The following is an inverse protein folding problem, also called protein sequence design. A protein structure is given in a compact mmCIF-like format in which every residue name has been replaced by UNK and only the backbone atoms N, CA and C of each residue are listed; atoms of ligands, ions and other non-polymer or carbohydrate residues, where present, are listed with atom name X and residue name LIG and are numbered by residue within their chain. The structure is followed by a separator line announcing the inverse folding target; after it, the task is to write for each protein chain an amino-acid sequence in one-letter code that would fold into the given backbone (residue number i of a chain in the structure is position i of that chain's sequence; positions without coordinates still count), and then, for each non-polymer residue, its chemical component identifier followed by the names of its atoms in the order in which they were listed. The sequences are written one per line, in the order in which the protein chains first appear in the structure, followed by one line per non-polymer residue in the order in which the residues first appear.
data_IF_681879772270
#
_entry.id   IF_681879772270
#
_cell.length_a   1.000
_cell.length_b   1.000
_cell.length_c   1.000
_cell.angle_alpha   90.00
_cell.angle_beta   90.00
_cell.angle_gamma   90.00
#
_symmetry.space_group_name_H-M   'P 1'
#
loop_
_entity.id
_entity.type
_entity.pdbx_description
1 polymer ?
#
# COMPACT_ATOMS: atom_id res chain seq x y z
N UNK A 1 -25.43 1.23 -2.87
CA UNK A 1 -24.41 0.20 -3.85
C UNK A 1 -23.21 1.17 -4.00
N UNK A 2 -23.08 2.78 -4.65
CA UNK A 2 -22.10 3.51 -4.61
C UNK A 2 -21.24 3.89 -3.26
N UNK A 3 -21.93 4.07 -1.98
CA UNK A 3 -20.87 4.23 -0.59
C UNK A 3 -20.63 2.48 -0.64
N UNK A 4 -20.60 1.80 -0.44
CA UNK A 4 -19.90 0.15 -0.55
C UNK A 4 -18.67 0.26 -1.70
N UNK A 5 -18.90 0.57 -3.28
CA UNK A 5 -18.23 0.70 -4.09
C UNK A 5 -16.93 1.81 -3.68
N UNK A 6 -17.31 2.91 -3.27
CA UNK A 6 -16.05 3.57 -2.80
C UNK A 6 -15.02 2.98 -1.43
N UNK A 7 -16.07 3.02 -0.14
CA UNK A 7 -15.54 1.40 0.63
C UNK A 7 -14.28 0.70 0.07
N UNK A 8 -14.99 -0.29 -0.91
CA UNK A 8 -14.13 -1.55 -0.92
C UNK A 8 -12.91 -0.46 -2.06
N UNK A 9 -12.86 0.50 -2.87
CA UNK A 9 -11.85 1.26 -2.92
C UNK A 9 -10.87 1.60 -2.23
N UNK A 10 -11.31 2.37 -1.39
CA UNK A 10 -10.36 2.95 -0.02
C UNK A 10 -9.74 2.31 0.61
N UNK A 11 -10.33 0.63 1.11
CA UNK A 11 -10.14 -0.79 1.68
C UNK A 11 -8.83 -1.01 0.71
N UNK A 12 -9.26 -1.01 -0.50
CA UNK A 12 -7.41 -1.53 -1.65
C UNK A 12 -6.98 -0.82 -1.86
N UNK A 13 -6.64 0.85 -1.67
CA UNK A 13 -6.22 1.73 -1.11
C UNK A 13 -4.99 1.84 -0.19
N UNK A 14 -5.57 1.72 0.98
CA UNK A 14 -5.13 1.31 2.26
C UNK A 14 -4.10 0.10 2.35
N UNK A 15 -5.11 -0.93 2.16
CA UNK A 15 -4.12 -2.29 2.15
C UNK A 15 -2.88 -2.05 1.35
N UNK A 16 -3.16 -1.80 -0.17
CA UNK A 16 -2.33 -1.47 -0.91
C UNK A 16 -0.65 -0.26 -0.04
N UNK A 17 -0.93 0.57 -0.08
CA UNK A 17 -0.29 1.26 1.20
C UNK A 17 0.28 0.42 1.84
N UNK A 18 -0.41 0.05 2.88
CA UNK A 18 0.52 -0.69 4.05
C UNK A 18 1.19 -2.37 3.45
N UNK A 19 0.92 -2.57 2.01
CA UNK A 19 1.66 -3.81 2.17
C UNK A 19 3.05 -3.34 0.75
N UNK A 20 2.82 -1.48 0.16
CA UNK A 20 3.79 -1.48 0.58
C UNK A 20 4.82 -1.11 1.42
N UNK A 21 4.30 -0.40 2.47
CA UNK A 21 5.06 -0.23 3.73
C UNK A 21 5.95 -1.12 4.35
N UNK A 22 5.54 -2.55 4.38
CA UNK A 22 5.49 -3.62 4.64
C UNK A 22 6.64 -3.74 4.42
N UNK A 23 7.03 -4.22 2.65
CA UNK A 23 7.57 -4.32 1.54
C UNK A 23 8.80 -3.75 1.53
N UNK A 24 8.98 -2.15 2.21
CA UNK A 24 10.10 -1.70 2.56
C UNK A 24 10.68 -2.52 3.85
N UNK A 25 10.63 -3.23 4.26
CA UNK A 25 10.91 -3.53 5.52
C UNK A 25 11.48 -5.43 5.45
N UNK A 26 10.77 -5.62 4.19
CA UNK A 26 11.09 -7.18 3.88
C UNK A 26 12.18 -7.11 2.99
N UNK A 27 13.72 -8.00 2.96
CA UNK A 27 14.40 -8.22 2.05
C UNK A 27 13.92 -8.71 0.92
N UNK A 28 14.13 -8.27 -0.62
CA UNK A 28 13.97 -9.24 -1.79
C UNK A 28 12.76 -9.16 -2.27
N UNK A 29 11.65 -8.26 -1.75
CA UNK A 29 10.26 -7.96 -2.30
C UNK A 29 10.36 -6.86 -3.04
N UNK A 30 9.53 -6.50 -3.70
CA UNK A 30 9.70 -4.74 -4.70
C UNK A 30 8.19 -4.25 -3.74
N UNK A 31 8.32 -3.46 -3.18
CA UNK A 31 7.41 -2.35 -2.58
C UNK A 31 6.05 -1.67 -3.62
N UNK A 32 6.32 -1.36 -4.79
CA UNK A 32 5.03 -1.36 -5.71
C UNK A 32 4.77 -2.57 -6.76
N UNK A 33 5.51 -3.50 -6.51
CA UNK A 33 4.75 -4.65 -6.89
C UNK A 33 4.18 -5.31 -5.09
N UNK A 34 3.88 -4.97 -3.98
CA UNK A 34 3.32 -5.52 -3.25
C UNK A 34 2.38 -4.42 -3.14
N UNK A 35 2.29 -2.50 -3.28
CA UNK A 35 1.51 -2.01 -3.40
C UNK A 35 0.38 -2.42 -4.28
N UNK A 36 0.95 -2.96 -5.47
CA UNK A 36 -0.25 -3.99 -6.84
C UNK A 36 -0.78 -4.77 -6.49
N UNK A 37 -0.31 -5.84 -5.48
CA UNK A 37 -0.95 -7.17 -5.29
C UNK A 37 -1.82 -6.88 -3.94
N UNK A 38 -1.97 -5.91 -2.88
CA UNK A 38 -3.48 -4.78 -2.37
C UNK A 38 -3.89 -3.93 -2.74
N UNK A 39 -3.75 -3.49 -4.15
CA UNK A 39 -4.74 -2.50 -4.94
C UNK A 39 -5.67 -3.88 -5.62
N UNK A 40 -5.31 -4.71 -5.98
CA UNK A 40 -5.15 -5.67 -6.78
C UNK A 40 -6.30 -6.46 -6.41
N UNK A 41 -6.27 -7.44 -5.10
CA UNK A 41 -6.97 -8.40 -4.15
C UNK A 41 -8.14 -8.25 -4.34
N UNK A 42 -8.91 -7.38 -4.44
CA UNK A 42 -10.41 -6.99 -4.49
C UNK A 42 -11.09 -6.22 -5.57
N UNK A 43 -10.07 -6.57 -6.91
CA UNK A 43 -10.60 -5.91 -8.13
C UNK A 43 -11.98 -6.87 -8.82
N UNK A 44 -12.49 -8.15 -8.06
CA UNK A 44 -13.70 -9.16 -8.23
C UNK A 44 -14.72 -8.42 -7.70
N UNK A 45 -14.64 -8.29 -6.68
CA UNK A 45 -15.61 -7.11 -5.45
C UNK A 45 -15.94 -5.85 -5.95
N UNK A 46 -15.04 -5.23 -6.40
CA UNK A 46 -15.60 -4.20 -7.07
C UNK A 46 -16.33 -4.02 -8.56
N UNK A 47 -16.17 -4.94 -9.13
CA UNK A 47 -16.72 -5.54 -10.22
C UNK A 47 -18.01 -5.97 -10.50
N UNK A 48 -17.65 -6.70 -9.07
CA UNK A 48 -19.39 -7.18 -8.24
C UNK A 48 -20.46 -5.91 -8.55
N UNK A 49 -19.73 -5.21 -7.46
CA UNK A 49 -20.96 -4.20 -6.79
C UNK A 49 -20.90 -3.32 -8.08
N UNK A 50 -19.89 -3.18 -9.35
CA UNK A 50 -20.26 -2.43 -9.79
C UNK A 50 -21.50 -2.80 -10.88
N UNK A 51 -21.45 -4.00 -11.22
CA UNK A 51 -23.04 -4.66 -11.90
C UNK A 51 -23.84 -4.42 -10.97
N UNK A 52 -24.16 -4.64 -10.26
CA UNK A 52 -25.27 -4.66 -9.17
C UNK A 52 -25.89 -3.25 -8.90
N UNK A 53 -24.84 -2.02 -8.66
CA UNK A 53 -25.12 -0.85 -9.40
C UNK A 53 -25.96 -0.46 -10.69
N UNK A 54 -25.88 -1.37 -11.45
CA UNK A 54 -26.55 -1.38 -13.23
C UNK A 54 -27.67 -1.93 -13.26
N UNK A 55 -27.83 -3.21 -12.53
CA UNK A 55 -29.00 -4.04 -12.49
C UNK A 55 -29.83 -3.41 -11.35
N UNK A 56 -30.84 -3.29 -11.47
CA UNK A 56 -32.10 -2.53 -10.72
C UNK A 56 -32.30 -2.97 -9.57
N UNK A 57 -32.24 -1.62 -8.69
CA UNK A 57 -32.08 -1.32 -7.22
C UNK A 57 -32.60 -2.59 -6.16
N UNK A 58 -33.38 -3.49 -6.72
CA UNK A 58 -34.10 -4.46 -5.70
C UNK A 58 -33.17 -6.11 -4.80
N UNK A 59 -32.11 -5.79 -5.56
CA UNK A 59 -30.91 -6.89 -4.62
C UNK A 59 -31.17 -6.59 -3.29
N UNK A 60 -31.13 -7.36 -2.75
CA UNK A 60 -31.34 -7.05 -1.16
C UNK A 60 -29.81 -7.07 -0.18
N UNK A 61 -29.29 -6.38 0.27
CA UNK A 61 -27.54 -6.29 0.74
C UNK A 61 -27.21 -7.75 1.43
N UNK A 62 -28.17 -8.64 1.74
CA UNK A 62 -27.63 -9.98 2.11
C UNK A 62 -27.04 -10.66 1.09
N UNK A 63 -28.15 -10.42 -0.46
CA UNK A 63 -27.52 -11.46 -1.73
C UNK A 63 -26.60 -10.69 -2.44
N UNK A 64 -25.89 -9.18 -2.27
CA UNK A 64 -24.84 -8.28 -2.85
C UNK A 64 -23.64 -8.82 -1.65
N UNK A 65 -23.81 -9.19 -0.50
CA UNK A 65 -22.57 -9.75 0.04
C UNK A 65 -22.42 -10.89 0.15
N UNK A 66 -23.50 -11.90 -0.65
CA UNK A 66 -23.54 -13.19 -0.44
C UNK A 66 -22.60 -13.22 -1.74
N UNK A 67 -22.77 -12.77 -3.06
CA UNK A 67 -22.28 -12.56 -3.95
C UNK A 67 -20.88 -12.16 -4.30
N UNK A 68 -20.74 -11.01 -3.54
CA UNK A 68 -19.06 -10.85 -3.41
C UNK A 68 -18.30 -11.51 -2.45
N UNK A 69 -18.62 -12.28 -1.75
CA UNK A 69 -18.20 -13.60 -0.87
C UNK A 69 -17.32 -14.81 -1.34
N UNK A 70 -18.96 -14.86 -2.40
CA UNK A 70 -19.04 -15.82 -3.10
C UNK A 70 -17.71 -16.38 -4.36
N UNK A 71 -18.26 -15.38 -5.13
CA UNK A 71 -17.63 -14.50 -6.68
C UNK A 71 -16.83 -13.99 -7.06
N UNK A 72 -15.94 -13.06 -5.93
CA UNK A 72 -15.27 -12.18 -6.10
C UNK A 72 -13.85 -12.86 -6.54
N UNK A 73 -13.40 -13.67 -5.89
CA UNK A 73 -11.99 -14.36 -6.64
C UNK A 73 -12.26 -15.14 -8.06
N UNK A 74 -12.93 -15.54 -8.50
CA UNK A 74 -13.37 -15.74 -9.72
C UNK A 74 -14.07 -14.62 -10.32
N UNK A 75 -14.13 -13.78 -10.45
CA UNK A 75 -14.60 -12.41 -11.30
C UNK A 75 -13.05 -11.38 -11.04
N UNK A 76 -12.40 -11.40 -10.17
CA UNK A 76 -11.56 -10.63 -9.78
C UNK A 76 -10.31 -11.50 -11.18
N UNK A 77 -10.26 -13.16 -10.83
CA UNK A 77 -8.84 -13.75 -11.90
C UNK A 77 -9.67 -13.19 -13.84
N UNK A 78 -10.84 -13.32 -13.64
CA UNK A 78 -11.52 -13.25 -14.92
C UNK A 78 -11.38 -11.32 -15.25
N UNK A 79 -10.54 -10.71 -14.29
CA UNK A 79 -10.64 -9.05 -14.80
C UNK A 79 -9.34 -8.86 -15.00
N UNK A 80 -8.52 -9.95 -14.30
CA UNK A 80 -7.09 -9.47 -14.43
C UNK A 80 -6.41 -10.56 -15.77
N UNK A 81 -7.16 -11.67 -15.86
CA UNK A 81 -6.87 -12.05 -17.62
C UNK A 81 -7.26 -10.94 -18.04
N UNK A 82 -8.30 -10.49 -18.22
CA UNK A 82 -8.88 -9.46 -19.19
C UNK A 82 -7.88 -8.01 -19.66
N UNK A 83 -7.16 -7.75 -18.50
CA UNK A 83 -6.11 -6.69 -18.09
C UNK A 83 -4.79 -7.39 -19.00
N UNK A 84 -4.59 -8.36 -19.16
CA UNK A 84 -3.21 -9.42 -19.55
C UNK A 84 -2.02 -9.02 -18.47
N UNK A 85 -2.64 -9.36 -17.16
CA UNK A 85 -2.31 -9.33 -15.70
C UNK A 85 -2.18 -10.83 -15.64
N UNK A 86 -2.50 -11.97 -16.32
CA UNK A 86 -2.32 -12.81 -15.32
C UNK A 86 -1.05 -13.73 -14.65
N UNK A 87 -1.04 -14.83 -13.86
CA UNK A 87 -0.10 -15.20 -13.36
C UNK A 87 -0.06 -14.53 -11.88
N UNK A 88 0.44 -13.96 -11.45
CA UNK A 88 0.49 -13.67 -10.05
C UNK A 88 -0.14 -12.62 -9.48
N UNK A 89 -0.78 -11.95 -9.87
CA UNK A 89 -2.52 -11.69 -9.77
C UNK A 89 -3.34 -12.49 -9.09
N UNK A 90 -3.63 -13.42 -10.30
CA UNK A 90 -4.00 -14.52 -10.25
C UNK A 90 -4.44 -14.91 -8.85
N UNK A 91 -2.64 -15.55 -8.72
CA UNK A 91 -2.69 -16.21 -7.30
C UNK A 91 -2.86 -15.19 -5.93
N UNK A 92 -2.59 -13.84 -6.51
CA UNK A 92 -2.73 -13.18 -4.79
C UNK A 92 -4.76 -12.67 -4.92
N UNK A 93 -5.36 -12.98 -5.75
CA UNK A 93 -6.43 -12.66 -5.81
C UNK A 93 -6.97 -14.14 -5.28
N UNK A 94 -6.67 -14.97 -5.69
CA UNK A 94 -7.05 -16.36 -5.02
C UNK A 94 -6.91 -16.90 -3.77
N UNK A 95 -5.60 -16.41 -3.16
CA UNK A 95 -5.12 -16.90 -1.78
C UNK A 95 -5.35 -15.80 -0.79
N UNK A 96 -5.76 -14.32 -1.82
CA UNK A 96 -6.04 -12.94 -0.49
C UNK A 96 -6.77 -13.53 0.89
N UNK A 97 -7.55 -14.56 0.68
CA UNK A 97 -8.24 -14.78 2.11
C UNK A 97 -8.31 -16.17 2.86
N UNK A 98 -6.46 -16.63 2.49
CA UNK A 98 -6.37 -18.07 2.74
C UNK A 98 -5.86 -18.05 3.77
N UNK A 99 -6.25 -17.64 4.86
CA UNK A 99 -5.80 -16.82 6.33
C UNK A 99 -4.72 -18.05 6.78
N UNK A 100 -5.05 -19.08 6.83
CA UNK A 100 -3.69 -20.64 6.88
C UNK A 100 -3.10 -21.03 5.79
N UNK A 101 -2.84 -20.09 5.62
CA UNK A 101 -2.14 -20.42 4.07
C UNK A 101 -0.42 -21.57 4.18
N UNK A 102 -1.09 -22.14 4.24
CA UNK A 102 0.55 -23.60 4.79
C UNK A 102 1.50 -23.42 3.06
N UNK A 103 2.72 -23.45 3.13
CA UNK A 103 3.63 -23.60 2.44
C UNK A 103 5.15 -24.44 2.89
N UNK A 104 6.15 -24.92 1.27
CA UNK A 104 7.13 -25.05 2.17
C UNK A 104 8.63 -24.15 2.10
N UNK A 105 7.86 -23.46 1.55
CA UNK A 105 8.84 -22.49 1.97
C UNK A 105 8.79 -21.64 3.01
N UNK A 106 9.47 -20.75 4.16
CA UNK A 106 9.69 -19.99 4.87
C UNK A 106 9.89 -18.38 4.39
N UNK A 107 10.71 -18.13 3.30
CA UNK A 107 10.46 -16.59 3.23
C UNK A 107 9.12 -15.76 2.86
N UNK A 108 9.19 -15.06 3.16
CA UNK A 108 7.92 -14.10 3.06
C UNK A 108 7.72 -14.10 1.30
N UNK A 109 6.08 -13.82 0.89
CA UNK A 109 5.76 -13.05 -0.41
C UNK A 109 4.83 -12.01 0.02
N UNK A 110 4.63 -11.97 -1.52
CA UNK A 110 3.32 -10.63 -1.55
C UNK A 110 1.83 -11.37 -0.92
N UNK A 111 1.59 -12.38 -1.04
CA UNK A 111 0.57 -12.76 -0.72
C UNK A 111 0.46 -12.87 1.30
N UNK A 112 1.69 -13.41 1.96
CA UNK A 112 2.01 -13.17 2.79
C UNK A 112 1.72 -11.30 3.68
N UNK A 113 2.26 -10.39 2.89
CA UNK A 113 2.49 -9.08 2.96
C UNK A 113 0.92 -8.72 3.17
N UNK A 114 0.04 -9.33 1.95
CA UNK A 114 -1.41 -8.90 1.95
C UNK A 114 -2.04 -9.51 3.13
N UNK A 115 -1.89 -10.63 3.27
CA UNK A 115 -2.58 -11.07 4.19
C UNK A 115 -2.71 -10.46 5.60
N UNK A 116 -1.32 -9.92 6.11
CA UNK A 116 -0.83 -9.29 7.00
C UNK A 116 -1.53 -7.81 7.43
N UNK A 117 -1.17 -7.44 6.00
CA UNK A 117 -1.89 -6.12 5.84
C UNK A 117 -3.47 -5.98 6.15
N UNK A 118 -4.26 -6.73 5.71
CA UNK A 118 -5.74 -6.72 5.87
C UNK A 118 -6.28 -6.65 6.83
N UNK A 119 -5.59 -7.88 7.82
CA UNK A 119 -5.98 -8.64 9.09
C UNK A 119 -5.52 -7.03 9.94
N UNK A 120 -4.56 -6.20 10.03
CA UNK A 120 -4.21 -4.87 10.61
C UNK A 120 -5.21 -3.97 10.48
N UNK A 121 -5.78 -3.97 9.13
CA UNK A 121 -6.70 -2.86 8.54
C UNK A 121 -7.90 -3.10 9.31
N UNK A 122 -8.13 -4.37 9.31
CA UNK A 122 -9.59 -4.76 9.77
C UNK A 122 -10.25 -5.00 11.39
N UNK A 123 -8.58 -5.12 11.99
CA UNK A 123 -9.00 -5.46 13.44
C UNK A 123 -9.73 -4.65 14.43
N UNK A 124 -10.28 -3.36 13.67
CA UNK A 124 -10.98 -2.56 14.65
C UNK A 124 -11.97 -3.13 14.41
N UNK A 125 -12.79 -3.66 12.73
CA UNK A 125 -14.10 -3.40 12.47
C UNK A 125 -14.88 -5.05 12.33
N UNK A 126 -13.93 -6.19 12.39
CA UNK A 126 -14.12 -7.85 12.99
C UNK A 126 -13.46 -8.29 12.32
N UNK A 127 -12.63 -9.12 12.67
CA UNK A 127 -11.99 -10.25 12.44
C UNK A 127 -12.79 -11.32 11.77
N UNK A 128 -12.52 -12.20 10.79
CA UNK A 128 -13.19 -13.26 10.29
C UNK A 128 -13.09 -14.44 11.12
N UNK A 129 -14.39 -14.74 11.81
CA UNK A 129 -14.88 -16.07 12.14
C UNK A 129 -13.55 -16.89 12.41
N UNK A 130 -13.61 -17.47 14.01
CA UNK A 130 -12.65 -18.81 13.95
C UNK A 130 -11.00 -18.28 13.44
N UNK A 131 -10.99 -17.43 13.05
CA UNK A 131 -9.23 -16.61 13.38
C UNK A 131 -8.26 -17.15 14.59
N UNK A 132 -7.22 -18.09 14.58
CA UNK A 132 -6.30 -17.82 15.36
C UNK A 132 -6.04 -16.87 15.56
N UNK A 133 -5.31 -16.06 17.15
CA UNK A 133 -4.68 -15.01 17.45
C UNK A 133 -3.63 -14.85 16.21
N UNK A 134 -3.07 -13.43 15.89
CA UNK A 134 -2.49 -13.09 15.07
C UNK A 134 -0.77 -13.71 14.81
N UNK A 135 -0.37 -13.81 16.35
CA UNK A 135 1.11 -14.48 16.20
C UNK A 135 0.75 -15.86 15.77
N UNK A 136 0.01 -16.36 15.78
CA UNK A 136 -0.64 -17.96 15.15
C UNK A 136 -0.51 -17.82 13.68
N UNK A 137 -1.04 -16.93 12.85
CA UNK A 137 -0.80 -17.00 11.86
C UNK A 137 0.23 -17.26 10.63
N UNK A 138 0.17 -18.37 9.59
CA UNK A 138 1.57 -18.51 9.28
C UNK A 138 2.08 -17.06 8.75
N UNK A 139 1.90 -16.58 7.70
CA UNK A 139 1.84 -15.08 7.19
C UNK A 139 2.17 -14.20 8.20
N UNK A 140 1.84 -14.10 9.55
CA UNK A 140 2.41 -13.16 10.71
C UNK A 140 3.31 -13.59 10.71
N UNK A 141 3.74 -14.94 11.03
CA UNK A 141 5.27 -15.67 11.93
C UNK A 141 6.29 -15.32 10.63
N UNK A 142 6.15 -15.67 9.12
CA UNK A 142 6.60 -15.55 8.51
C UNK A 142 7.12 -14.68 8.39
N UNK A 143 6.26 -13.39 8.44
CA UNK A 143 7.42 -11.53 8.28
C UNK A 143 8.00 -11.33 9.58
N UNK A 144 7.78 -12.36 10.26
CA UNK A 144 8.22 -11.47 11.86
C UNK A 144 8.75 -10.36 11.95
N UNK A 145 7.51 -9.77 12.48
CA UNK A 145 7.71 -7.94 12.69
C UNK A 145 8.82 -7.86 13.52
N UNK A 146 8.85 -8.53 14.32
CA UNK A 146 10.25 -8.49 15.32
C UNK A 146 9.41 -8.09 16.55
N UNK A 147 10.29 -7.14 17.34
CA UNK A 147 10.18 -6.43 18.62
C UNK A 147 8.80 -5.83 18.94
N UNK A 148 8.49 -5.12 17.56
CA UNK A 148 7.49 -3.65 17.36
C UNK A 148 6.30 -4.16 17.08
N UNK A 149 5.83 -5.95 17.50
CA UNK A 149 4.87 -6.14 16.62
C UNK A 149 3.10 -5.47 17.42
N UNK A 150 3.75 -4.85 18.59
CA UNK A 150 2.58 -4.04 19.24
C UNK A 150 2.25 -2.74 18.39
N UNK A 151 3.70 -2.02 17.63
CA UNK A 151 3.17 -0.83 16.79
C UNK A 151 3.06 -0.86 15.61
N UNK A 152 3.44 -2.09 15.22
CA UNK A 152 3.60 -2.23 13.79
C UNK A 152 2.15 -1.12 13.01
N UNK A 153 0.99 -1.91 13.55
CA UNK A 153 -0.79 -0.99 13.09
C UNK A 153 -0.43 0.00 12.95
N UNK A 154 -0.75 0.78 14.13
CA UNK A 154 -0.71 2.29 13.95
C UNK A 154 0.48 3.38 13.04
N UNK A 155 2.04 2.31 13.06
CA UNK A 155 2.95 3.21 12.02
C UNK A 155 2.81 3.15 10.62
N UNK A 156 2.10 1.37 10.35
CA UNK A 156 1.93 1.59 8.89
C UNK A 156 0.62 2.20 8.37
N UNK A 157 -0.61 2.44 9.34
CA UNK A 157 -1.59 3.12 9.09
C UNK A 157 -1.02 4.54 8.89
N UNK A 158 -0.35 4.93 9.43
CA UNK A 158 0.13 6.53 9.50
C UNK A 158 1.13 6.22 8.29
N UNK A 159 2.11 5.83 7.89
CA UNK A 159 2.73 5.42 6.54
C UNK A 159 1.93 5.73 5.38
N UNK A 160 0.90 4.50 5.31
CA UNK A 160 -0.08 4.24 4.38
C UNK A 160 -1.14 5.45 4.04
N UNK A 161 -1.23 6.00 4.91
CA UNK A 161 -2.09 7.36 4.95
C UNK A 161 -1.34 8.36 4.22
N UNK A 162 0.25 8.57 4.36
CA UNK A 162 1.19 9.59 3.89
C UNK A 162 1.08 8.84 2.34
N UNK A 163 1.73 7.67 2.20
CA UNK A 163 2.02 7.38 0.95
C UNK A 163 0.08 7.72 -0.01
N UNK A 164 -0.48 7.08 0.19
CA UNK A 164 -2.05 7.59 -0.50
C UNK A 164 -1.99 9.08 -1.14
N UNK A 165 -2.06 9.83 0.37
CA UNK A 165 -2.11 11.19 0.40
C UNK A 165 -0.94 11.89 -0.85
N UNK A 166 0.55 11.64 -0.91
CA UNK A 166 1.40 11.35 -1.83
C UNK A 166 1.07 10.96 -3.19
N UNK A 167 0.56 9.94 -3.07
CA UNK A 167 -0.37 8.92 -4.69
C UNK A 167 -0.62 10.00 -5.52
N UNK A 168 -1.98 10.63 -4.72
CA UNK A 168 -3.25 11.16 -4.97
C UNK A 168 -2.54 12.64 -5.75
N UNK A 169 -1.96 13.27 -5.17
CA UNK A 169 -1.34 14.50 -5.45
C UNK A 169 -0.34 14.53 -7.17
N UNK A 170 0.14 13.25 -6.96
CA UNK A 170 1.14 12.76 -8.33
C UNK A 170 -0.08 12.44 -9.17
N UNK A 171 -1.31 12.12 -9.46
CA UNK A 171 -2.31 12.08 -9.98
C UNK A 171 -2.91 13.04 -10.52
N UNK A 172 -3.09 13.57 -9.74
CA UNK A 172 -3.66 15.79 -9.73
C UNK A 172 -2.54 16.08 -10.63
N UNK A 173 -1.44 16.10 -10.72
CA UNK A 173 -0.10 16.63 -11.23
C UNK A 173 0.51 17.86 -10.02
N UNK A 174 -0.16 17.49 -8.99
CA UNK A 174 0.84 18.57 -7.74
C UNK A 174 1.98 17.95 -7.63
N UNK A 175 3.00 18.64 -7.06
CA UNK A 175 4.04 18.13 -6.36
C UNK A 175 4.11 17.73 -4.80
N UNK A 176 4.17 16.06 -4.80
CA UNK A 176 3.68 15.64 -3.01
C UNK A 176 4.56 16.29 -2.30
N UNK A 177 5.70 16.77 -2.72
CA UNK A 177 7.45 17.46 -1.78
C UNK A 177 6.75 18.61 -2.12
N UNK A 178 5.94 19.55 -2.31
CA UNK A 178 6.27 20.66 -2.06
C UNK A 178 6.01 21.02 -0.82
N UNK A 179 6.33 21.68 0.71
CA UNK A 179 5.93 22.19 1.46
C UNK A 179 4.65 22.91 1.36
N UNK A 180 3.81 22.21 2.26
CA UNK A 180 2.55 23.55 2.17
C UNK A 180 2.86 24.92 2.18
N UNK A 181 2.46 25.42 1.56
CA UNK A 181 2.69 26.96 1.41
C UNK A 181 2.57 27.43 2.68
N UNK A 182 3.58 27.74 3.68
CA UNK A 182 3.58 28.19 5.11
C UNK A 182 2.26 29.81 4.77
N UNK A 183 0.96 29.18 5.91
CA UNK A 183 0.33 30.06 5.97
C UNK A 183 1.04 31.66 6.22
N UNK A 184 1.31 32.29 4.94
CA UNK A 184 2.01 33.75 5.27
C UNK A 184 0.87 35.01 4.96
N UNK A 185 0.03 35.14 5.03
CA UNK A 185 -0.64 36.91 5.21
C UNK A 185 -0.56 37.01 3.47
N UNK A 186 -1.29 36.50 2.60
CA UNK A 186 -1.94 37.30 1.25
C UNK A 186 -2.45 38.74 1.70
N UNK A 187 -1.80 39.93 1.80
CA UNK A 187 -2.29 41.17 1.50
C UNK A 187 -2.26 41.33 0.39
N UNK A 188 -3.07 41.84 -0.35
CA UNK A 188 -3.48 42.20 -1.52
C UNK A 188 -2.30 43.16 -2.33
N UNK A 189 -1.66 42.44 -3.38
CA UNK A 189 -1.39 43.29 -4.79
C UNK A 189 -1.83 42.79 -5.91
N UNK A 190 -2.52 43.73 -6.43
CA UNK A 190 -3.15 43.22 -8.25
C UNK A 190 -1.74 42.67 -8.85
N UNK A 191 -2.13 42.05 -10.03
CA UNK A 191 -0.95 41.59 -11.20
C UNK A 191 -0.88 42.12 -12.19
N UNK A 192 0.94 42.34 -12.29
CA UNK A 192 1.44 43.59 -13.19
C UNK A 192 1.06 42.69 -14.67
N UNK A 193 0.79 43.19 -15.87
CA UNK A 193 0.52 43.06 -17.21
C UNK A 193 1.69 41.93 -17.61
N UNK A 194 1.15 40.30 -18.26
CA UNK A 194 2.09 39.39 -18.67
C UNK A 194 2.56 40.09 -20.30
N UNK A 195 3.58 40.24 -20.03
CA UNK A 195 4.64 40.08 -21.60
C UNK A 195 4.88 38.58 -21.52
N UNK A 196 5.14 38.47 -22.86
CA UNK A 196 5.20 37.02 -23.50
C UNK A 196 6.34 36.53 -23.32
N UNK A 197 7.09 35.62 -23.17
CA UNK A 197 8.69 35.09 -23.01
C UNK A 197 8.88 35.29 -24.35
N UNK A 198 10.08 35.22 -24.82
CA UNK A 198 10.90 35.07 -26.16
C UNK A 198 11.51 33.50 -26.06
N UNK A 199 11.20 32.84 -27.27
CA UNK A 199 11.62 31.26 -27.81
C UNK A 199 13.28 31.07 -27.14
N UNK A 200 13.03 30.10 -26.56
CA UNK A 200 14.34 29.27 -25.86
C UNK A 200 14.64 28.19 -27.31
N UNK A 201 16.44 27.76 -27.36
CA UNK A 201 16.60 27.40 -27.89
C UNK A 201 16.60 25.65 -28.12
N UNK A 202 16.20 24.77 -28.49
CA UNK A 202 15.63 23.00 -28.70
C UNK A 202 17.61 22.76 -28.03
N UNK A 203 17.53 21.87 -26.98
CA UNK A 203 18.61 21.14 -27.01
C UNK A 203 18.41 19.66 -27.12
N UNK A 204 18.82 18.98 -28.03
CA UNK A 204 18.83 18.04 -29.07
C UNK A 204 19.19 16.55 -27.82
N UNK A 205 17.93 15.65 -28.30
CA UNK A 205 17.89 15.03 -27.28
C UNK A 205 19.00 13.67 -26.95
N UNK A 206 19.79 14.05 -28.35
CA UNK A 206 20.94 12.99 -28.50
C UNK A 206 21.86 13.42 -26.79
N UNK A 207 22.15 14.18 -25.92
CA UNK A 207 22.91 14.94 -25.34
C UNK A 207 22.53 14.26 -23.64
N UNK A 208 21.20 13.56 -23.43
CA UNK A 208 21.20 12.97 -22.33
C UNK A 208 20.84 11.51 -22.41
N UNK A 209 21.73 10.81 -23.50
CA UNK A 209 22.07 9.18 -23.62
C UNK A 209 23.24 9.10 -23.45
N UNK A 210 24.40 9.66 -22.55
CA UNK A 210 25.83 9.16 -22.46
C UNK A 210 25.94 8.73 -21.20
N UNK A 211 26.45 7.14 -21.43
CA UNK A 211 26.42 6.21 -20.31
C UNK A 211 27.66 6.90 -19.07
N UNK A 212 27.08 7.04 -18.03
CA UNK A 212 28.17 7.23 -16.78
C UNK A 212 28.79 5.78 -16.24
N UNK A 213 29.96 5.86 -16.46
CA UNK A 213 31.41 5.11 -15.84
C UNK A 213 30.70 4.69 -14.50
N UNK A 214 30.56 3.39 -14.07
CA UNK A 214 30.56 2.80 -12.81
C UNK A 214 32.00 2.72 -11.90
N UNK A 215 32.40 3.46 -11.19
CA UNK A 215 33.59 3.34 -10.13
C UNK A 215 33.33 2.03 -9.92
N UNK A 216 34.64 0.86 -9.39
CA UNK A 216 34.87 -0.40 -8.62
C UNK A 216 34.37 -0.13 -6.93
N UNK A 217 33.68 -0.95 -6.77
CA UNK A 217 33.07 -1.31 -5.60
C UNK A 217 34.24 -1.50 -4.10
N UNK A 218 33.76 -1.01 -3.60
CA UNK A 218 34.58 -1.71 -2.21
C UNK A 218 34.06 -2.06 -1.49
N UNK A 219 34.97 -3.17 -0.57
CA UNK A 219 33.93 -4.59 0.04
C UNK A 219 33.21 -3.69 1.37
N UNK A 220 32.07 -4.44 1.46
CA UNK A 220 31.05 -3.97 2.38
C UNK A 220 31.71 -4.44 3.96
N UNK A 221 31.48 -3.79 4.71
CA UNK A 221 32.18 -4.02 5.79
C UNK A 221 30.91 -4.92 7.03
N UNK A 222 30.53 -6.09 7.11
CA UNK A 222 29.43 -7.19 7.88
C UNK A 222 29.53 -6.20 9.68
N UNK A 223 28.40 -5.47 9.25
CA UNK A 223 28.87 -4.63 10.35
C UNK A 223 26.94 -5.32 11.12
N UNK A 224 26.30 -6.25 12.02
CA UNK A 224 25.13 -6.10 12.46
C UNK A 224 24.42 -5.24 12.44
N UNK A 225 23.44 -5.76 10.89
CA UNK A 225 22.02 -5.50 10.57
C UNK A 225 21.00 -5.48 11.81
N UNK A 226 21.35 -5.74 12.91
CA UNK A 226 20.36 -5.67 14.01
C UNK A 226 20.26 -4.17 14.81
N UNK A 227 21.16 -3.57 14.56
CA UNK A 227 21.11 -2.30 14.90
C UNK A 227 20.77 -0.85 14.19
N UNK A 228 20.58 -1.18 12.54
CA UNK A 228 19.69 -0.67 11.40
C UNK A 228 18.86 -0.66 11.11
N UNK A 229 17.69 -0.38 12.69
CA UNK A 229 16.48 0.45 12.01
C UNK A 229 15.78 1.23 13.36
N UNK A 230 16.13 0.67 14.28
CA UNK A 230 15.83 1.64 15.60
C UNK A 230 16.00 3.12 15.64
N UNK A 231 17.41 3.58 15.33
CA UNK A 231 17.76 5.22 15.59
C UNK A 231 16.45 5.77 14.44
N UNK A 232 16.16 5.38 13.38
CA UNK A 232 15.11 5.42 12.32
C UNK A 232 13.79 5.67 12.59
N UNK A 233 13.55 4.62 13.25
CA UNK A 233 12.51 4.58 14.17
C UNK A 233 12.31 5.30 15.66
N UNK A 234 12.96 5.63 16.23
CA UNK A 234 13.23 6.70 17.34
C UNK A 234 12.88 7.80 16.85
N UNK A 235 13.78 8.21 15.79
CA UNK A 235 14.21 9.78 15.27
C UNK A 235 12.04 9.94 15.08
N UNK A 236 11.39 8.77 14.09
CA UNK A 236 10.14 8.57 13.62
C UNK A 236 8.74 9.09 15.07
N UNK A 237 9.03 7.88 15.71
CA UNK A 237 8.24 8.22 17.34
C UNK A 237 8.42 9.42 17.84
N UNK A 238 9.97 10.31 17.45
CA UNK A 238 9.78 11.14 18.38
C UNK A 238 9.36 12.52 17.82
N UNK A 239 9.28 12.37 16.39
CA UNK A 239 8.85 13.18 15.26
C UNK A 239 6.79 13.36 15.93
N UNK A 240 5.94 12.40 16.15
CA UNK A 240 4.83 11.78 15.85
C UNK A 240 4.83 12.60 17.71
N UNK A 241 5.52 12.50 18.54
CA UNK A 241 4.83 12.69 20.02
C UNK A 241 4.83 11.48 20.66
N UNK A 242 4.93 10.52 20.13
CA UNK A 242 5.05 9.34 20.83
C UNK A 242 5.95 8.61 21.63
N UNK A 243 6.12 8.69 23.08
CA UNK A 243 7.16 8.13 23.59
C UNK A 243 6.69 6.62 23.75
N UNK A 244 8.39 5.61 23.18
CA UNK A 244 8.12 4.50 23.95
C UNK A 244 8.29 4.51 25.31
N UNK A 245 6.62 4.75 26.32
CA UNK A 245 6.84 4.55 27.78
C UNK A 245 6.36 3.04 28.01
N UNK A 246 7.53 1.85 27.63
CA UNK A 246 7.50 0.78 27.86
C UNK A 246 8.04 0.29 29.06
N UNK A 247 7.40 1.10 29.90
CA UNK A 247 8.03 0.85 31.61
C UNK A 247 6.77 -0.33 31.83
N UNK A 248 7.43 -1.50 32.14
CA UNK A 248 6.65 -2.67 32.57
C UNK A 248 6.69 -2.19 34.44
N UNK A 249 5.49 -2.15 34.90
CA UNK A 249 5.95 -2.63 36.93
C UNK A 249 4.44 -4.04 36.47
#
# INVERSE_FOLDING_TARGET
TLERLQREWERSLMVGAMCHSLAQQVPGLDPERARLAGLMHRIGALAILQQLDRADSLTSLEVSDHAVETLQALVGVLVVTGLDMEGTCSSIIEQSREWLRDREEDDPDYIDLLLVAQLLYDMEERLPPGLPPIDELPAYRRLDPGAHSENLRPLLMLDAEEDIHRFRALLKGENPDAEAPALSAEIEREPPPRKRPKSRPTVLVSELLKPKKKKPSQPVEDRSTKEINEAAYRERLAELGLSDDGSSD
#
